data_IF_595833294936
#
_entry.id   IF_595833294936
#
_cell.length_a   1.000
_cell.length_b   1.000
_cell.length_c   1.000
_cell.angle_alpha   90.00
_cell.angle_beta   90.00
_cell.angle_gamma   90.00
#
_symmetry.space_group_name_H-M   'P 1'
#
loop_
_entity.id
_entity.type
_entity.pdbx_description
1 polymer ?
#
# COMPACT_ATOMS: atom_id res chain seq x y z
N UNK A 1 40.46 65.37 21.32
CA UNK A 1 40.44 64.20 19.73
C UNK A 1 40.02 63.00 20.59
N UNK A 2 38.62 62.62 20.37
CA UNK A 2 38.46 61.45 20.40
C UNK A 2 37.97 60.64 19.70
N UNK A 3 38.55 59.45 19.11
CA UNK A 3 38.23 58.70 18.05
C UNK A 3 37.01 57.48 18.95
N UNK A 4 36.30 57.45 18.06
CA UNK A 4 34.90 56.70 17.99
C UNK A 4 35.03 56.06 17.12
N UNK A 5 35.09 54.67 17.74
CA UNK A 5 35.15 53.51 17.58
C UNK A 5 33.50 53.15 17.14
N UNK A 6 33.56 53.02 15.63
CA UNK A 6 32.39 52.36 15.36
C UNK A 6 32.21 50.98 15.51
N UNK A 7 31.59 49.70 16.37
CA UNK A 7 31.12 48.40 16.29
C UNK A 7 30.17 48.31 15.28
N UNK A 8 30.58 47.52 13.81
CA UNK A 8 29.90 47.40 12.97
C UNK A 8 29.64 45.36 13.57
N UNK A 9 28.13 45.70 14.16
CA UNK A 9 27.19 44.30 14.28
C UNK A 9 26.75 43.49 13.03
N UNK A 10 27.53 42.59 12.43
CA UNK A 10 26.79 41.74 11.74
C UNK A 10 26.58 40.69 11.93
N UNK A 11 25.17 40.97 12.23
CA UNK A 11 24.14 39.89 12.64
C UNK A 11 24.25 38.92 11.00
N UNK A 12 25.02 37.15 11.44
CA UNK A 12 24.59 36.26 10.72
C UNK A 12 23.68 35.63 10.78
N UNK A 13 22.51 36.34 9.53
CA UNK A 13 21.31 35.30 9.73
C UNK A 13 21.80 33.66 8.85
N UNK A 14 21.73 33.25 10.24
CA UNK A 14 21.45 31.80 9.58
C UNK A 14 19.83 31.29 9.24
N UNK A 15 20.29 30.94 7.62
CA UNK A 15 19.10 30.37 6.95
C UNK A 15 19.28 29.26 7.34
N UNK A 16 17.96 28.77 8.12
CA UNK A 16 17.48 27.63 8.83
C UNK A 16 16.91 27.21 7.49
N UNK A 17 17.54 25.88 6.83
CA UNK A 17 16.81 24.97 5.81
C UNK A 17 15.77 24.41 6.37
N UNK A 18 14.72 24.61 6.49
CA UNK A 18 13.67 23.32 7.20
C UNK A 18 13.28 22.16 6.00
N UNK A 19 13.81 20.91 6.38
CA UNK A 19 12.99 20.23 5.49
C UNK A 19 12.15 20.06 5.36
N UNK A 20 11.44 20.60 3.62
CA UNK A 20 9.96 20.37 2.88
C UNK A 20 9.81 18.87 3.43
N UNK A 21 8.90 18.34 4.00
CA UNK A 21 8.25 17.22 4.22
C UNK A 21 7.44 17.61 2.89
N UNK A 22 8.22 16.45 1.96
CA UNK A 22 7.52 16.15 0.45
C UNK A 22 6.17 15.56 0.78
N UNK A 23 5.25 16.18 0.50
CA UNK A 23 3.38 15.28 0.89
C UNK A 23 3.80 13.70 0.23
N UNK A 24 3.72 12.50 0.91
CA UNK A 24 4.34 11.30 0.38
C UNK A 24 3.72 10.98 -1.15
N UNK A 25 4.30 11.47 -2.24
CA UNK A 25 4.16 10.71 -3.33
C UNK A 25 4.19 9.51 -3.48
N UNK A 26 3.55 8.71 -4.10
CA UNK A 26 4.12 7.24 -4.39
C UNK A 26 5.01 6.41 -5.05
N UNK A 27 6.20 6.46 -4.52
CA UNK A 27 7.11 6.26 -5.16
C UNK A 27 7.75 5.15 -4.91
N UNK A 28 7.83 3.98 -6.72
CA UNK A 28 8.40 2.88 -6.10
C UNK A 28 9.38 2.61 -5.89
N UNK A 29 10.01 1.69 -4.86
CA UNK A 29 11.10 1.33 -4.36
C UNK A 29 11.11 1.97 -2.95
N UNK A 30 10.27 3.05 -2.46
CA UNK A 30 10.48 3.47 -1.11
C UNK A 30 9.10 2.37 -0.53
N UNK A 31 9.53 3.06 0.84
CA UNK A 31 8.16 2.72 1.82
C UNK A 31 6.38 2.73 1.44
N UNK A 32 6.18 1.91 1.24
CA UNK A 32 4.65 2.19 1.17
C UNK A 32 3.69 2.97 2.27
N UNK A 33 3.31 3.71 1.39
CA UNK A 33 2.53 4.42 3.04
C UNK A 33 1.12 3.49 3.85
N UNK A 34 0.98 3.64 4.85
CA UNK A 34 -0.07 2.54 5.52
C UNK A 34 -1.19 2.93 5.37
N UNK A 35 -1.19 1.81 4.64
CA UNK A 35 -3.12 1.54 5.01
C UNK A 35 -3.75 1.07 6.11
N UNK A 36 -5.12 1.03 6.29
CA UNK A 36 -5.64 0.41 7.02
C UNK A 36 -7.20 -0.20 6.94
N UNK A 37 -7.62 -1.86 6.48
CA UNK A 37 -8.82 -1.97 6.13
C UNK A 37 -9.44 -2.10 7.23
N UNK A 38 -10.67 -2.00 7.34
CA UNK A 38 -11.49 -2.47 8.32
C UNK A 38 -12.29 -2.77 7.39
N UNK A 39 -12.60 -4.02 7.87
CA UNK A 39 -12.76 -5.82 7.30
C UNK A 39 -14.59 -5.04 7.48
N UNK A 40 -14.94 -6.15 6.94
CA UNK A 40 -17.00 -6.14 6.93
C UNK A 40 -17.39 -7.05 8.03
N UNK A 41 -16.65 -7.63 8.49
CA UNK A 41 -16.54 -8.52 10.06
C UNK A 41 -16.00 -7.11 11.24
N UNK A 42 -15.62 -6.00 10.91
CA UNK A 42 -15.34 -4.90 11.92
C UNK A 42 -13.59 -5.06 12.66
N UNK A 43 -12.69 -6.26 11.58
CA UNK A 43 -11.53 -6.50 12.18
C UNK A 43 -10.62 -4.97 11.79
N UNK A 44 -9.30 -4.47 12.23
CA UNK A 44 -8.57 -3.38 11.77
C UNK A 44 -7.48 -4.21 10.93
N UNK A 45 -7.03 -4.57 9.87
CA UNK A 45 -5.77 -4.71 9.02
C UNK A 45 -4.95 -3.45 8.51
N UNK A 46 -3.73 -3.19 9.65
CA UNK A 46 -2.81 -2.68 9.03
C UNK A 46 -1.34 -3.11 8.30
N UNK A 47 -1.19 -2.29 6.91
CA UNK A 47 -0.25 -2.92 6.25
C UNK A 47 0.89 -3.13 6.78
N UNK A 48 1.44 -2.02 7.96
CA UNK A 48 2.74 -2.23 8.56
C UNK A 48 2.85 -3.31 9.18
N UNK A 49 1.90 -4.08 9.97
CA UNK A 49 1.41 -5.06 10.94
C UNK A 49 1.78 -6.13 10.05
N UNK A 50 1.33 -6.16 8.91
CA UNK A 50 1.44 -7.23 8.04
C UNK A 50 2.99 -7.91 7.24
N UNK A 51 3.78 -6.67 7.77
CA UNK A 51 5.10 -7.17 7.64
C UNK A 51 5.83 -8.63 6.98
N UNK A 52 6.27 -9.06 6.30
CA UNK A 52 6.36 -10.83 6.00
C UNK A 52 5.41 -11.22 4.75
N UNK A 53 4.29 -10.51 4.57
CA UNK A 53 3.69 -10.63 3.49
C UNK A 53 3.95 -9.56 2.25
N UNK A 54 3.33 -10.33 1.16
CA UNK A 54 3.68 -10.05 -0.15
C UNK A 54 1.82 -8.96 -0.12
N UNK A 55 1.70 -8.05 -0.42
CA UNK A 55 0.19 -7.30 -0.44
C UNK A 55 -0.50 -6.56 -1.62
N UNK A 56 -1.29 -7.25 -2.11
CA UNK A 56 -2.02 -6.44 -3.04
C UNK A 56 -3.26 -5.74 -2.17
N UNK A 57 -3.15 -4.69 -2.77
CA UNK A 57 -4.21 -3.76 -2.16
C UNK A 57 -5.07 -3.06 -3.49
N UNK A 58 -6.36 -3.79 -3.63
CA UNK A 58 -7.14 -3.43 -5.17
C UNK A 58 -8.13 -2.94 -4.48
N UNK A 59 -9.24 -1.97 -5.26
CA UNK A 59 -9.34 -0.44 -5.07
C UNK A 59 -11.02 -1.00 -6.12
N UNK A 60 -11.97 -1.08 -5.96
CA UNK A 60 -12.98 -1.64 -6.53
C UNK A 60 -14.39 -0.89 -6.42
N UNK A 61 -15.47 -1.60 -6.70
CA UNK A 61 -16.97 -1.22 -6.43
C UNK A 61 -17.78 -2.27 -6.91
N UNK A 62 -19.25 -1.97 -6.48
CA UNK A 62 -20.45 -3.57 -6.80
C UNK A 62 -20.74 -3.32 -7.95
N UNK A 63 -20.66 -1.33 -8.53
CA UNK A 63 -20.99 -1.17 -9.86
C UNK A 63 -19.89 -1.28 -11.02
N UNK A 64 -19.08 -1.35 -10.48
CA UNK A 64 -17.38 -1.46 -11.31
C UNK A 64 -17.45 -2.80 -12.44
N UNK A 65 -17.95 -2.89 -13.46
CA UNK A 65 -17.98 -3.40 -14.61
C UNK A 65 -16.73 -4.50 -14.64
N UNK A 66 -15.31 -3.93 -15.32
CA UNK A 66 -14.11 -4.47 -14.90
C UNK A 66 -13.50 -4.87 -14.00
N UNK A 67 -14.16 -4.54 -12.56
CA UNK A 67 -13.84 -4.97 -11.31
C UNK A 67 -14.43 -6.08 -11.01
N UNK A 68 -15.55 -6.44 -11.42
CA UNK A 68 -15.91 -7.37 -11.47
C UNK A 68 -15.44 -8.68 -12.12
N UNK A 69 -15.11 -8.36 -13.46
CA UNK A 69 -14.25 -9.44 -14.03
C UNK A 69 -12.53 -9.85 -13.36
N UNK A 70 -12.19 -9.17 -12.53
CA UNK A 70 -11.08 -9.05 -12.27
C UNK A 70 -10.89 -9.56 -10.79
N UNK A 71 -11.99 -9.34 -10.25
CA UNK A 71 -12.28 -10.08 -8.28
C UNK A 71 -11.86 -11.25 -8.40
N UNK A 72 -12.84 -12.23 -9.41
CA UNK A 72 -12.52 -13.53 -9.00
C UNK A 72 -10.92 -14.00 -9.59
N UNK A 73 -10.28 -13.17 -10.69
CA UNK A 73 -8.71 -13.70 -10.85
C UNK A 73 -8.37 -13.43 -9.54
N UNK A 74 -8.39 -12.48 -8.95
CA UNK A 74 -7.65 -12.18 -7.50
C UNK A 74 -7.85 -13.19 -6.58
N UNK A 75 -8.85 -13.33 -6.59
CA UNK A 75 -10.01 -14.12 -5.26
C UNK A 75 -8.58 -15.59 -5.55
N UNK A 76 -8.95 -16.34 -6.79
CA UNK A 76 -8.14 -17.74 -7.01
C UNK A 76 -6.48 -17.40 -6.85
N UNK A 77 -6.32 -16.25 -7.33
CA UNK A 77 -4.44 -15.91 -7.45
C UNK A 77 -4.31 -15.59 -6.01
N UNK A 78 -5.19 -14.85 -4.82
CA UNK A 78 -4.60 -14.89 -3.63
C UNK A 78 -4.89 -16.12 -2.81
N UNK A 79 -5.62 -17.37 -3.11
CA UNK A 79 -5.94 -18.35 -2.62
C UNK A 79 -5.04 -19.60 -2.93
N UNK A 80 -4.32 -19.92 -4.16
CA UNK A 80 -3.36 -20.39 -4.63
C UNK A 80 -1.59 -20.03 -4.44
N UNK A 81 -1.11 -19.03 -3.68
CA UNK A 81 -0.41 -18.07 -2.95
C UNK A 81 -0.04 -18.07 -1.72
N UNK A 82 -1.35 -18.09 -1.00
CA UNK A 82 -1.78 -17.77 0.63
C UNK A 82 -0.46 -18.24 1.25
N UNK A 83 -0.01 -19.86 1.01
CA UNK A 83 1.14 -20.55 1.74
C UNK A 83 2.24 -19.84 1.57
N UNK A 84 2.17 -19.36 0.05
CA UNK A 84 3.78 -18.31 0.03
C UNK A 84 3.74 -16.97 0.28
N UNK A 85 3.00 -16.82 1.22
CA UNK A 85 2.79 -15.16 2.32
C UNK A 85 2.25 -14.26 1.02
N UNK A 86 1.01 -14.36 0.18
CA UNK A 86 0.20 -13.57 -0.28
C UNK A 86 -1.07 -13.11 0.74
N UNK A 87 -1.11 -11.50 0.64
CA UNK A 87 -2.55 -11.14 0.65
C UNK A 87 -2.93 -10.35 0.05
N UNK A 88 -4.25 -10.00 -0.20
CA UNK A 88 -4.83 -9.19 -0.90
C UNK A 88 -5.51 -8.59 -0.07
N UNK A 89 -5.92 -7.29 0.19
CA UNK A 89 -7.33 -6.33 0.88
C UNK A 89 -7.96 -5.41 0.12
N UNK A 90 -8.93 -5.79 -0.18
CA UNK A 90 -10.14 -5.42 -1.23
C UNK A 90 -10.59 -3.88 -0.09
N UNK A 91 -10.58 -3.00 -1.11
CA UNK A 91 -10.91 -1.73 -0.51
C UNK A 91 -12.48 -1.22 -1.70
N UNK A 92 -13.61 -1.63 -0.78
CA UNK A 92 -15.02 -1.09 -1.95
C UNK A 92 -15.27 0.71 -1.87
N UNK A 93 -15.24 1.28 -2.95
CA UNK A 93 -15.70 2.51 -2.74
C UNK A 93 -17.41 2.47 -2.87
N UNK A 94 -17.93 1.54 -2.66
CA UNK A 94 -19.83 1.85 -2.24
C UNK A 94 -19.72 2.35 -1.36
N UNK A 95 -21.24 3.02 -1.15
CA UNK A 95 -21.66 3.75 0.18
C UNK A 95 -22.13 2.30 0.67
N UNK A 96 -22.51 2.89 3.09
CA UNK A 96 -23.29 1.98 3.19
C UNK A 96 -24.48 1.27 3.23
N UNK A 97 -25.32 2.03 1.64
CA UNK A 97 -26.33 1.86 1.55
C UNK A 97 -26.45 0.32 0.59
N UNK A 98 -25.01 0.43 -0.28
CA UNK A 98 -24.72 -0.44 -1.28
C UNK A 98 -24.06 -1.72 0.05
N UNK A 99 -24.18 -1.99 1.17
CA UNK A 99 -23.69 -2.53 1.53
C UNK A 99 -23.65 -4.06 2.17
N UNK A 100 -24.86 -4.81 0.82
CA UNK A 100 -25.44 -5.66 0.80
C UNK A 100 -25.33 -6.05 -0.29
N UNK A 101 -24.76 -5.54 -1.46
CA UNK A 101 -24.43 -6.01 -2.55
C UNK A 101 -22.43 -6.43 -2.71
N UNK A 102 -22.02 -5.27 -1.47
CA UNK A 102 -20.37 -5.47 -1.30
C UNK A 102 -20.43 -6.91 -0.41
N UNK A 103 -21.50 -7.26 -0.08
CA UNK A 103 -21.46 -8.39 1.23
C UNK A 103 -21.31 -10.02 0.15
N UNK A 104 -22.51 -9.74 -0.83
CA UNK A 104 -22.67 -10.53 -1.56
C UNK A 104 -21.71 -10.95 -2.72
N UNK A 105 -20.82 -9.97 -3.28
CA UNK A 105 -19.56 -9.66 -3.94
C UNK A 105 -18.27 -10.84 -2.84
N UNK A 106 -18.29 -10.34 -1.65
CA UNK A 106 -17.51 -10.48 -1.13
C UNK A 106 -17.27 -11.89 0.15
N UNK A 107 -18.43 -12.43 0.16
CA UNK A 107 -18.48 -13.89 0.03
C UNK A 107 -17.84 -14.77 -0.93
N UNK A 108 -18.12 -14.50 -2.21
CA UNK A 108 -17.35 -15.58 -3.42
C UNK A 108 -15.88 -14.84 -3.16
N UNK A 109 -15.37 -14.10 -2.58
CA UNK A 109 -13.88 -13.75 -2.69
C UNK A 109 -12.88 -14.69 -1.41
N UNK A 110 -12.03 -14.84 -1.60
CA UNK A 110 -11.09 -15.31 -1.04
C UNK A 110 -9.76 -14.79 0.06
N UNK A 111 -10.35 -13.54 0.27
CA UNK A 111 -9.61 -12.65 0.63
C UNK A 111 -10.58 -11.18 1.11
N UNK A 112 -10.07 -10.66 2.27
CA UNK A 112 -10.89 -9.75 3.36
C UNK A 112 -11.10 -8.61 2.76
N UNK A 113 -12.25 -7.48 2.75
CA UNK A 113 -13.05 -6.98 2.24
C UNK A 113 -13.45 -5.98 3.23
N UNK A 114 -13.82 -4.15 2.60
CA UNK A 114 -14.29 -3.21 3.34
C UNK A 114 -14.64 -2.17 3.04
N UNK A 115 -15.33 -1.32 3.26
CA UNK A 115 -15.56 0.11 2.28
C UNK A 115 -14.69 1.12 3.05
N UNK A 116 -14.19 1.72 1.65
CA UNK A 116 -12.87 2.59 1.66
C UNK A 116 -13.68 4.32 2.49
N UNK A 117 -14.78 4.05 2.97
CA UNK A 117 -15.41 5.14 3.72
C UNK A 117 -15.13 4.94 5.02
N UNK A 118 -14.81 3.81 5.72
CA UNK A 118 -14.55 3.22 6.59
C UNK A 118 -12.99 3.24 7.11
N UNK A 119 -12.56 2.79 5.90
CA UNK A 119 -10.70 2.44 6.05
C UNK A 119 -9.91 3.70 5.99
N UNK A 120 -8.61 3.65 5.87
CA UNK A 120 -7.68 4.63 6.33
C UNK A 120 -6.80 4.53 4.74
N UNK A 121 -6.28 4.94 3.71
CA UNK A 121 -5.71 5.02 2.52
C UNK A 121 -4.67 6.53 2.16
N UNK A 122 -4.60 6.96 3.36
CA UNK A 122 -3.53 8.29 3.06
C UNK A 122 -2.26 8.07 2.07
N UNK A 123 -2.14 8.91 1.45
CA UNK A 123 -1.00 8.61 0.68
C UNK A 123 -1.12 7.60 -0.73
N UNK A 124 -1.92 7.24 -0.76
CA UNK A 124 -2.16 6.19 -2.15
C UNK A 124 -3.60 7.66 -3.41
N UNK A 125 -3.55 8.58 -3.15
CA UNK A 125 -3.88 9.13 -3.66
C UNK A 125 -5.78 9.70 -4.04
N UNK A 126 -6.42 9.96 -4.23
CA UNK A 126 -7.93 10.25 -4.34
C UNK A 126 -8.53 9.47 -5.50
N UNK A 127 -9.43 7.94 -5.08
CA UNK A 127 -9.67 7.01 -6.40
C UNK A 127 -10.83 7.57 -7.17
N UNK A 128 -9.97 7.86 -8.36
CA UNK A 128 -10.91 8.59 -9.29
C UNK A 128 -11.05 7.77 -10.34
N UNK A 129 -10.33 6.46 -10.71
CA UNK A 129 -10.50 5.22 -11.80
C UNK A 129 -10.37 3.92 -11.00
N UNK A 130 -10.97 2.86 -11.21
CA UNK A 130 -11.08 1.59 -10.62
C UNK A 130 -11.39 0.69 -11.84
N UNK A 131 -10.77 -0.77 -12.05
CA UNK A 131 -10.31 -1.00 -10.76
C UNK A 131 -8.48 -0.18 -10.93
N UNK A 132 -8.47 -0.22 -9.03
CA UNK A 132 -6.54 0.39 -9.36
C UNK A 132 -6.34 -0.61 -7.94
N UNK A 133 -5.17 -0.77 -8.53
CA UNK A 133 -4.21 -1.90 -7.43
C UNK A 133 -2.81 -1.18 -6.86
N UNK A 134 -2.47 -1.43 -5.77
CA UNK A 134 -0.85 -1.36 -5.08
C UNK A 134 -0.50 -2.39 -4.90
N UNK A 135 0.89 -2.59 -4.84
CA UNK A 135 1.30 -4.09 -4.44
C UNK A 135 2.71 -3.84 -3.82
N UNK A 136 2.35 -4.44 -2.72
CA UNK A 136 3.70 -3.66 -1.47
C UNK A 136 4.55 -5.12 -1.25
N UNK A 137 5.83 -4.93 -1.18
CA UNK A 137 6.50 -6.55 -0.84
C UNK A 137 6.72 -6.57 0.74
N UNK A 138 7.17 -7.84 0.99
CA UNK A 138 7.30 -8.37 2.60
C UNK A 138 8.07 -7.33 3.42
N UNK A 139 8.85 -6.60 2.47
CA UNK A 139 9.41 -5.35 3.50
C UNK A 139 8.83 -4.09 3.56
N UNK A 140 7.28 -4.37 3.05
CA UNK A 140 6.61 -3.10 2.98
C UNK A 140 7.36 -1.55 1.58
N UNK A 141 7.88 -2.34 1.34
CA UNK A 141 8.23 -1.72 -0.37
C UNK A 141 7.18 -1.02 -1.25
N UNK A 142 7.02 -0.59 -1.61
CA UNK A 142 5.78 -0.22 -2.79
C UNK A 142 6.63 -0.92 -4.07
N UNK A 143 6.28 -2.09 -4.86
CA UNK A 143 6.35 -2.73 -5.94
C UNK A 143 5.71 -2.35 -7.19
N UNK A 144 4.51 -1.99 -6.84
CA UNK A 144 3.51 -1.65 -8.22
C UNK A 144 2.79 -0.59 -7.65
N UNK A 145 2.37 0.69 -8.77
CA UNK A 145 1.68 2.20 -8.50
C UNK A 145 0.33 1.78 -9.43
N UNK A 146 -0.53 1.13 -9.08
CA UNK A 146 -1.75 1.60 -10.02
C UNK A 146 -1.95 2.40 -10.86
N UNK A 147 -1.67 3.40 -10.33
CA UNK A 147 -2.03 4.63 -10.82
C UNK A 147 -1.05 5.41 -12.25
N UNK A 148 0.16 4.40 -12.65
CA UNK A 148 0.82 4.75 -13.58
C UNK A 148 1.04 3.39 -14.18
N UNK A 149 -0.24 2.58 -14.14
CA UNK A 149 -0.51 1.24 -15.44
C UNK A 149 -0.89 1.66 -16.34
N UNK A 150 -0.54 1.51 -17.48
CA UNK A 150 -1.19 1.20 -19.14
C UNK A 150 -2.53 0.67 -18.53
N UNK A 151 -2.41 -0.60 -17.92
CA UNK A 151 -3.69 -1.70 -17.90
C UNK A 151 -3.98 -1.49 -16.86
N UNK A 152 -5.48 -1.31 -15.98
CA UNK A 152 -5.39 -1.15 -14.69
C UNK A 152 -5.55 -2.31 -13.90
N UNK A 153 -6.03 -3.30 -14.99
CA UNK A 153 -6.98 -4.40 -14.36
C UNK A 153 -5.43 -5.70 -14.19
N UNK A 154 -5.41 -6.72 -13.52
CA UNK A 154 -4.76 -7.71 -13.64
C UNK A 154 -5.62 -8.53 -14.17
N UNK A 155 -4.24 -9.11 -15.04
CA UNK A 155 -4.62 -10.38 -15.79
C UNK A 155 -3.80 -11.57 -15.08
N UNK A 156 -3.59 -13.02 -15.53
CA UNK A 156 -2.60 -14.03 -15.14
C UNK A 156 -0.99 -13.88 -15.75
N UNK A 157 -1.08 -13.44 -16.99
CA UNK A 157 0.34 -12.70 -17.05
C UNK A 157 1.22 -11.65 -16.28
N UNK A 158 0.18 -10.56 -16.12
CA UNK A 158 0.61 -9.65 -14.86
C UNK A 158 0.92 -9.79 -13.81
N UNK A 159 -0.02 -10.79 -13.24
CA UNK A 159 0.31 -11.01 -11.81
C UNK A 159 1.92 -12.07 -11.33
N UNK A 160 1.60 -12.59 -12.58
CA UNK A 160 2.68 -13.37 -13.16
C UNK A 160 4.01 -13.08 -12.86
N UNK A 161 4.05 -11.98 -13.53
CA UNK A 161 5.17 -10.88 -14.18
C UNK A 161 5.67 -10.33 -12.41
N UNK A 162 4.65 -9.84 -11.88
CA UNK A 162 5.24 -8.63 -11.31
C UNK A 162 5.12 -8.87 -9.48
N UNK A 163 3.77 -10.09 -9.64
CA UNK A 163 3.78 -10.39 -8.25
C UNK A 163 4.79 -12.04 -7.62
N UNK A 164 4.41 -12.95 -8.72
CA UNK A 164 5.28 -14.04 -8.34
C UNK A 164 6.63 -14.16 -7.92
N UNK A 165 7.64 -13.04 -8.64
CA UNK A 165 9.31 -13.12 -8.40
C UNK A 165 9.11 -12.20 -6.52
N UNK A 166 8.08 -11.50 -6.35
CA UNK A 166 8.14 -11.54 -4.60
C UNK A 166 7.63 -12.19 -3.65
N UNK A 167 7.25 -13.18 -4.02
CA UNK A 167 6.88 -14.06 -3.41
C UNK A 167 7.93 -15.06 -3.21
N UNK A 168 8.87 -15.48 -3.46
CA UNK A 168 9.95 -16.06 -3.72
C UNK A 168 11.17 -15.57 -3.02
N UNK A 169 10.97 -14.07 -2.85
CA UNK A 169 11.91 -13.53 -2.04
C UNK A 169 11.94 -13.73 -0.56
N UNK A 170 13.25 -14.29 -0.20
CA UNK A 170 13.60 -14.32 0.91
C UNK A 170 13.18 -13.33 2.30
N UNK A 171 12.69 -12.94 3.05
CA UNK A 171 12.61 -11.95 4.44
C UNK A 171 14.07 -11.17 4.61
N UNK A 172 14.53 -10.36 4.09
CA UNK A 172 15.67 -9.41 4.51
C UNK A 172 15.83 -9.43 5.67
N UNK A 173 14.95 -9.13 6.89
CA UNK A 173 14.72 -9.00 8.23
C UNK A 173 14.93 -10.15 9.31
N UNK A 174 15.22 -11.03 8.32
CA UNK A 174 15.76 -12.39 9.48
C UNK A 174 17.21 -12.79 9.44
N UNK A 175 17.74 -12.13 8.76
CA UNK A 175 19.38 -12.58 8.62
C UNK A 175 20.36 -11.46 9.72
N UNK A 176 19.65 -10.47 10.07
CA UNK A 176 20.68 -9.84 11.35
C UNK A 176 20.82 -10.69 13.06
N UNK A 177 20.14 -11.89 13.08
CA UNK A 177 20.30 -12.05 14.99
C UNK A 177 20.86 -13.31 14.93
N UNK A 178 21.67 -14.13 13.68
CA UNK A 178 22.22 -15.51 13.54
C UNK A 178 23.68 -15.50 13.82
N UNK A 179 24.50 -14.69 13.91
CA UNK A 179 25.61 -14.50 14.29
C UNK A 179 26.21 -13.83 15.32
N UNK A 180 25.78 -14.01 16.63
CA UNK A 180 26.69 -13.67 17.90
C UNK A 180 26.06 -14.88 18.82
N UNK A 181 26.97 -16.43 19.16
CA UNK A 181 27.33 -16.51 19.78
C UNK A 181 28.32 -17.94 19.78
N UNK A 182 29.72 -17.86 19.42
CA UNK A 182 30.18 -19.04 20.45
C UNK A 182 32.07 -18.18 20.72
N UNK A 183 31.41 -18.18 21.96
CA UNK A 183 33.15 -18.08 22.03
C UNK A 183 32.87 -18.78 23.87
#
# INVERSE_FOLDING_TARGET
MLRSLRIFNVALLALISMPHAHANELQLGQAAPVATLVTLDGRHLRTDALRGHTLILTFWASWCEPCQHELPLLSRYAAAHREQGLMVLGFSLDDSEDLDKVRAIAKQLQFPVGLLNQSTVHGYGRMWRIPVSFVIDRNGILRYDGWKAEQPAWTDASLKTLVDPLLTQANSAGVGQAMVTKK
#
